data_IF_080601108291
#
_entry.id   IF_080601108291
#
_cell.length_a   1.000
_cell.length_b   1.000
_cell.length_c   1.000
_cell.angle_alpha   90.00
_cell.angle_beta   90.00
_cell.angle_gamma   90.00
#
_symmetry.space_group_name_H-M   'P 1'
#
loop_
_entity.id
_entity.type
_entity.pdbx_description
1 polymer ?
#
# COMPACT_ATOMS: atom_id res chain seq x y z
N UNK A 1 -58.04 37.45 2.58
CA UNK A 1 -56.90 37.65 2.84
C UNK A 1 -55.44 36.38 4.01
N UNK A 2 -55.13 35.08 2.87
CA UNK A 2 -54.69 33.95 3.72
C UNK A 2 -53.13 33.76 3.28
N UNK A 3 -52.46 34.83 2.27
CA UNK A 3 -51.47 34.23 1.42
C UNK A 3 -50.17 34.28 2.17
N UNK A 4 -50.05 35.18 3.21
CA UNK A 4 -48.27 35.31 3.76
C UNK A 4 -48.14 34.14 5.14
N UNK A 5 -48.95 33.89 5.47
CA UNK A 5 -48.88 32.04 6.26
C UNK A 5 -48.57 31.04 5.30
N UNK A 6 -49.69 30.90 4.07
CA UNK A 6 -49.14 30.04 3.32
C UNK A 6 -47.65 30.09 2.34
N UNK A 7 -47.26 31.24 2.19
CA UNK A 7 -45.84 31.28 1.62
C UNK A 7 -44.80 31.63 2.97
N UNK A 8 -44.73 32.12 4.28
CA UNK A 8 -43.99 31.43 5.26
C UNK A 8 -43.92 30.20 5.28
N UNK A 9 -44.91 28.99 5.13
CA UNK A 9 -45.10 28.00 5.59
C UNK A 9 -44.11 27.32 4.47
N UNK A 10 -44.46 27.57 3.42
CA UNK A 10 -43.31 26.72 2.31
C UNK A 10 -41.87 27.57 2.21
N UNK A 11 -41.71 28.72 2.44
CA UNK A 11 -40.32 29.21 2.93
C UNK A 11 -39.81 28.21 3.63
N UNK A 12 -40.25 27.90 4.82
CA UNK A 12 -40.03 27.32 6.23
C UNK A 12 -39.71 25.68 6.04
N UNK A 13 -40.55 25.06 4.83
CA UNK A 13 -40.60 23.69 4.59
C UNK A 13 -39.49 23.59 3.54
N UNK A 14 -39.41 24.42 2.80
CA UNK A 14 -37.62 24.48 1.74
C UNK A 14 -36.59 24.51 2.65
N UNK A 15 -36.63 25.25 3.54
CA UNK A 15 -35.40 25.16 4.02
C UNK A 15 -35.56 24.00 4.96
N UNK A 16 -36.15 23.31 5.84
CA UNK A 16 -36.13 22.14 6.07
C UNK A 16 -35.51 21.30 5.42
N UNK A 17 -36.16 21.11 4.43
CA UNK A 17 -36.18 20.32 3.04
C UNK A 17 -34.71 20.47 2.74
N UNK A 18 -34.23 21.19 2.29
CA UNK A 18 -32.74 21.84 2.07
C UNK A 18 -31.51 21.18 3.42
N UNK A 19 -32.23 21.39 4.76
CA UNK A 19 -31.62 20.90 5.42
C UNK A 19 -31.45 19.40 5.73
N UNK A 20 -31.98 19.11 5.40
CA UNK A 20 -32.56 17.59 5.64
C UNK A 20 -31.07 16.92 4.36
N UNK A 21 -31.64 17.58 2.78
CA UNK A 21 -30.50 17.21 1.99
C UNK A 21 -29.37 17.32 2.61
N UNK A 22 -28.79 18.16 3.03
CA UNK A 22 -27.64 18.79 3.24
C UNK A 22 -26.74 17.85 4.28
N UNK A 23 -27.84 17.17 5.16
CA UNK A 23 -27.37 16.22 6.30
C UNK A 23 -27.54 15.01 5.41
N UNK A 24 -28.40 14.60 4.53
CA UNK A 24 -28.22 13.23 3.62
C UNK A 24 -26.49 13.32 2.87
N UNK A 25 -26.57 14.12 2.33
CA UNK A 25 -25.49 14.17 1.38
C UNK A 25 -23.99 14.45 2.40
N UNK A 26 -23.85 14.75 3.33
CA UNK A 26 -22.69 15.09 4.50
C UNK A 26 -22.43 13.17 4.68
N UNK A 27 -23.63 12.63 4.87
CA UNK A 27 -23.74 11.35 5.25
C UNK A 27 -23.39 10.22 4.47
N UNK A 28 -24.04 10.94 3.33
CA UNK A 28 -23.90 9.47 2.23
C UNK A 28 -22.16 9.70 1.85
N UNK A 29 -21.68 11.51 2.09
CA UNK A 29 -20.48 11.45 1.38
C UNK A 29 -18.94 10.75 2.10
N UNK A 30 -19.33 10.22 3.26
CA UNK A 30 -18.89 10.07 4.51
C UNK A 30 -18.10 10.89 5.14
N UNK A 31 -18.29 12.26 4.88
CA UNK A 31 -17.70 13.62 5.66
C UNK A 31 -18.10 14.01 6.97
N UNK A 32 -19.23 12.95 7.45
CA UNK A 32 -19.95 13.06 8.80
C UNK A 32 -18.92 12.29 9.80
N UNK A 33 -18.20 11.28 9.13
CA UNK A 33 -17.76 10.47 10.13
C UNK A 33 -16.50 9.73 9.89
N UNK A 34 -15.27 10.38 10.56
CA UNK A 34 -14.53 10.50 11.71
C UNK A 34 -13.66 11.39 11.97
N UNK A 35 -14.08 11.45 13.41
CA UNK A 35 -12.67 12.24 14.17
C UNK A 35 -11.78 11.64 14.17
N UNK A 36 -10.73 11.29 13.47
CA UNK A 36 -9.60 10.54 13.75
C UNK A 36 -8.86 11.56 14.22
N UNK A 37 -8.93 11.37 15.36
CA UNK A 37 -8.48 12.26 16.69
C UNK A 37 -7.01 11.91 16.94
N UNK A 38 -6.61 10.32 16.75
CA UNK A 38 -5.42 9.83 17.16
C UNK A 38 -5.16 8.74 15.27
N UNK A 39 -5.95 9.33 13.98
CA UNK A 39 -5.59 8.90 12.87
C UNK A 39 -4.04 9.01 12.41
N UNK A 40 -3.07 8.37 11.51
CA UNK A 40 -1.80 8.66 10.89
C UNK A 40 -1.97 8.02 9.59
N UNK A 41 -0.98 8.72 8.95
CA UNK A 41 -0.85 8.29 7.12
C UNK A 41 0.06 7.38 7.27
N UNK A 42 -0.12 6.04 6.18
CA UNK A 42 1.08 5.63 5.42
C UNK A 42 1.00 5.46 3.98
N UNK A 43 2.16 4.69 3.33
CA UNK A 43 2.13 4.62 2.08
C UNK A 43 2.62 3.29 1.97
N UNK A 44 2.30 2.83 0.21
CA UNK A 44 2.52 1.74 -0.40
C UNK A 44 3.02 2.07 -1.81
N UNK A 45 3.73 1.45 -2.21
CA UNK A 45 4.15 1.25 -3.95
C UNK A 45 4.24 -0.01 -4.31
N UNK A 46 3.02 0.18 -5.25
CA UNK A 46 2.67 -0.92 -6.02
C UNK A 46 2.64 -0.73 -7.99
N UNK A 47 3.13 -1.76 -8.22
CA UNK A 47 3.55 -1.98 -9.90
C UNK A 47 1.72 -1.67 -10.34
N UNK A 48 1.10 -2.16 -10.09
CA UNK A 48 -0.47 -2.28 -10.05
C UNK A 48 -1.37 -2.06 -9.19
N UNK A 49 -2.40 -1.30 -9.57
CA UNK A 49 -3.49 -0.78 -8.28
C UNK A 49 -4.78 -0.74 -9.12
N UNK A 50 -4.77 -1.32 -10.28
CA UNK A 50 -6.35 -1.21 -11.15
C UNK A 50 -7.22 -1.13 -10.49
N UNK A 51 -8.47 -0.44 -10.35
CA UNK A 51 -9.86 -0.81 -9.85
C UNK A 51 -9.73 -0.66 -8.05
N UNK A 52 -8.49 0.24 -7.75
CA UNK A 52 -8.36 0.61 -6.68
C UNK A 52 -8.91 2.09 -6.84
N UNK A 53 -9.24 2.41 -5.60
CA UNK A 53 -10.08 4.11 -5.31
C UNK A 53 -9.55 4.39 -4.23
N UNK A 54 -9.61 5.77 -4.41
CA UNK A 54 -10.07 6.67 -3.14
C UNK A 54 -11.14 6.33 -2.37
N UNK A 55 -10.59 6.74 -0.94
CA UNK A 55 -11.80 5.77 0.17
C UNK A 55 -12.02 4.44 0.27
N UNK A 56 -11.13 3.40 -0.84
CA UNK A 56 -11.24 2.16 -0.68
C UNK A 56 -10.97 2.13 1.13
N UNK A 57 -11.28 0.75 1.56
CA UNK A 57 -11.24 0.21 2.45
C UNK A 57 -9.39 -0.17 3.03
N UNK A 58 -9.00 -0.01 3.78
CA UNK A 58 -7.58 -0.71 4.54
C UNK A 58 -8.44 -1.70 5.24
N UNK A 59 -7.87 -2.96 5.90
CA UNK A 59 -8.08 -4.12 6.24
C UNK A 59 -7.06 -4.87 7.31
N UNK A 60 -7.12 -5.37 8.33
CA UNK A 60 -6.01 -6.35 8.50
C UNK A 60 -6.41 -7.54 9.47
N UNK A 61 -6.16 -8.58 9.24
CA UNK A 61 -7.32 -9.59 9.71
C UNK A 61 -8.59 -9.93 9.53
N UNK A 62 -9.67 -8.86 8.21
CA UNK A 62 -10.31 -8.59 8.43
C UNK A 62 -11.65 -7.76 8.74
N UNK A 63 -10.37 -7.07 9.53
CA UNK A 63 -11.16 -5.65 10.17
C UNK A 63 -10.93 -4.64 9.19
N UNK A 64 -11.20 -3.50 9.22
CA UNK A 64 -11.34 -2.27 8.35
C UNK A 64 -10.75 -1.46 9.75
N UNK A 65 -9.69 -0.95 9.18
CA UNK A 65 -8.94 -0.33 10.42
C UNK A 65 -8.20 0.99 9.64
N UNK A 66 -8.67 1.00 8.06
CA UNK A 66 -7.96 2.55 7.62
C UNK A 66 -9.12 2.75 6.40
N UNK A 67 -8.42 3.43 5.49
CA UNK A 67 -9.11 4.45 4.14
C UNK A 67 -8.23 4.53 3.26
N UNK A 68 -7.88 4.15 1.86
CA UNK A 68 -6.96 4.96 0.97
C UNK A 68 -7.91 6.15 0.88
N UNK A 69 -6.21 6.95 1.31
CA UNK A 69 -6.60 8.79 1.06
C UNK A 69 -6.76 9.04 -0.70
N UNK A 70 -5.48 8.85 -1.33
CA UNK A 70 -4.95 9.17 -2.66
C UNK A 70 -4.13 8.23 -3.00
N UNK A 71 -4.43 7.76 -4.73
CA UNK A 71 -2.79 7.01 -5.89
C UNK A 71 -2.72 8.23 -6.66
N UNK A 72 -0.86 8.12 -6.14
CA UNK A 72 -0.68 8.85 -7.25
C UNK A 72 0.70 8.08 -8.02
N UNK A 73 0.95 8.34 -9.42
CA UNK A 73 1.64 8.02 -9.90
C UNK A 73 3.42 8.46 -9.58
N UNK A 74 4.42 8.06 -9.67
CA UNK A 74 5.57 8.44 -9.14
C UNK A 74 6.09 8.48 -10.48
N UNK A 75 6.56 9.93 -11.42
CA UNK A 75 7.41 10.06 -12.47
C UNK A 75 8.44 9.75 -12.59
N UNK A 76 9.59 8.91 -11.67
CA UNK A 76 10.86 8.53 -11.42
C UNK A 76 10.75 7.05 -11.38
N UNK A 77 9.51 6.69 -10.75
CA UNK A 77 10.04 4.72 -10.22
C UNK A 77 9.18 4.26 -11.15
N UNK A 78 7.92 5.32 -11.48
CA UNK A 78 6.76 4.39 -12.35
C UNK A 78 6.00 3.78 -11.99
N UNK A 79 5.84 3.84 -10.09
CA UNK A 79 5.34 2.93 -9.46
C UNK A 79 4.13 3.98 -9.09
N UNK A 80 2.95 2.96 -8.42
CA UNK A 80 1.62 3.79 -8.32
C UNK A 80 1.85 3.87 -6.60
N UNK A 81 1.92 4.78 -5.80
CA UNK A 81 2.03 5.62 -4.38
C UNK A 81 0.50 5.87 -3.99
N UNK A 82 0.09 4.79 -3.29
CA UNK A 82 -0.90 4.91 -2.40
C UNK A 82 -0.91 5.04 -1.01
N UNK A 83 -1.12 6.27 -0.59
CA UNK A 83 -1.30 7.01 0.62
C UNK A 83 -2.47 6.59 1.46
N UNK A 84 -2.37 6.30 2.74
CA UNK A 84 -4.06 5.55 2.95
C UNK A 84 -3.50 6.48 4.53
N UNK A 85 -5.09 6.45 5.17
CA UNK A 85 -5.19 6.91 6.76
C UNK A 85 -5.39 5.47 7.49
N UNK A 86 -4.69 5.42 8.28
CA UNK A 86 -5.38 4.25 10.03
C UNK A 86 -5.76 4.91 10.94
N UNK A 87 -6.68 4.03 11.47
CA UNK A 87 -7.01 4.62 13.02
C UNK A 87 -5.91 4.03 13.92
N UNK A 88 -5.30 5.31 14.87
CA UNK A 88 -4.05 4.71 15.71
C UNK A 88 -4.85 3.84 17.12
N UNK A 89 -5.89 4.08 17.11
CA UNK A 89 -6.80 3.09 18.33
C UNK A 89 -6.47 1.65 18.08
N UNK A 90 -6.68 1.16 16.71
CA UNK A 90 -6.71 -0.30 16.08
C UNK A 90 -5.16 -0.35 15.78
N UNK A 91 -4.10 -0.08 15.59
CA UNK A 91 -2.86 0.28 14.81
C UNK A 91 -2.24 0.70 16.08
N UNK A 92 -1.92 0.68 16.97
CA UNK A 92 -1.17 1.00 18.02
C UNK A 92 -1.01 0.53 19.32
N UNK A 93 0.07 -0.10 19.94
CA UNK A 93 0.20 -0.34 21.05
C UNK A 93 -0.78 0.57 22.39
N UNK A 94 -1.90 0.10 23.21
CA UNK A 94 -2.11 0.29 23.98
C UNK A 94 -0.84 0.54 25.25
N UNK A 95 -1.31 1.39 26.18
CA UNK A 95 -0.27 1.24 27.25
C UNK A 95 0.11 -0.14 28.12
N UNK A 96 -0.43 -0.53 28.63
CA UNK A 96 -0.13 -2.12 28.47
C UNK A 96 0.67 -3.03 28.01
N UNK A 97 0.36 -3.08 26.70
CA UNK A 97 1.21 -3.75 25.37
C UNK A 97 1.89 -3.24 25.77
N UNK A 98 2.39 -1.67 25.37
CA UNK A 98 3.30 -0.91 25.04
C UNK A 98 5.01 -1.60 26.04
N UNK A 99 4.22 -1.49 27.53
CA UNK A 99 5.53 -1.94 28.37
C UNK A 99 5.77 -4.04 27.77
N UNK A 100 5.58 -4.17 27.13
CA UNK A 100 5.41 -5.80 27.35
C UNK A 100 6.13 -5.63 25.93
N UNK A 101 5.73 -5.05 24.60
CA UNK A 101 7.00 -4.35 23.38
C UNK A 101 7.59 -4.01 24.15
N UNK A 102 7.81 -2.81 24.72
CA UNK A 102 9.34 -2.37 25.22
C UNK A 102 10.11 -3.47 26.06
N UNK A 103 9.55 -4.03 26.62
CA UNK A 103 10.40 -5.48 27.40
C UNK A 103 10.88 -6.10 26.11
N UNK A 104 10.56 -6.69 25.37
CA UNK A 104 10.67 -7.63 24.56
C UNK A 104 11.77 -7.18 23.50
N UNK A 105 11.65 -6.04 23.20
CA UNK A 105 12.44 -5.19 22.22
C UNK A 105 13.99 -4.92 23.09
N UNK A 106 14.14 -4.65 24.12
CA UNK A 106 15.08 -4.15 25.23
C UNK A 106 15.81 -5.70 25.48
N UNK A 107 15.11 -6.76 25.64
CA UNK A 107 16.04 -8.24 25.96
C UNK A 107 16.19 -8.36 24.15
N UNK A 108 16.26 -8.27 23.05
CA UNK A 108 16.43 -8.64 21.65
C UNK A 108 17.50 -7.42 21.56
N UNK A 109 17.62 -6.43 22.17
CA UNK A 109 18.77 -5.47 21.94
C UNK A 109 19.96 -5.67 22.83
N UNK A 110 19.73 -6.31 24.08
CA UNK A 110 20.85 -6.47 24.93
C UNK A 110 21.63 -8.02 24.46
N UNK A 111 20.79 -8.99 23.68
CA UNK A 111 21.12 -10.25 22.96
C UNK A 111 22.31 -9.44 21.77
N UNK A 112 22.02 -8.17 20.88
CA UNK A 112 22.43 -7.87 19.93
C UNK A 112 24.02 -7.74 20.27
N UNK A 113 24.72 -8.32 19.68
CA UNK A 113 26.51 -7.81 19.05
C UNK A 113 26.81 -6.72 19.10
N UNK A 114 26.31 -5.41 18.95
CA UNK A 114 26.53 -4.03 18.86
C UNK A 114 26.08 -3.69 20.62
N UNK A 115 25.17 -4.19 21.32
CA UNK A 115 25.20 -3.76 22.42
C UNK A 115 26.24 -4.49 23.46
N UNK A 116 26.55 -6.26 23.28
CA UNK A 116 27.56 -6.58 24.14
C UNK A 116 28.77 -6.01 24.23
N UNK A 117 29.27 -5.33 23.05
CA UNK A 117 30.67 -4.34 21.96
C UNK A 117 30.53 -3.48 23.09
N UNK A 118 29.42 -2.45 23.04
CA UNK A 118 29.05 -0.60 23.60
C UNK A 118 29.89 -0.64 25.08
N UNK A 119 30.09 0.36 25.48
CA UNK A 119 30.74 1.02 26.93
C UNK A 119 29.13 0.85 27.44
N UNK A 120 29.09 0.76 28.64
CA UNK A 120 27.94 0.97 29.74
C UNK A 120 27.55 2.29 29.89
N UNK A 121 27.66 2.84 29.30
CA UNK A 121 27.62 4.56 28.50
C UNK A 121 26.77 4.13 27.60
N UNK A 122 27.23 4.06 26.40
CA UNK A 122 26.50 3.99 25.19
C UNK A 122 25.69 2.83 25.30
N UNK A 123 25.67 1.57 26.08
CA UNK A 123 24.52 0.78 26.24
C UNK A 123 23.17 1.54 26.99
N UNK A 124 23.60 2.24 27.76
CA UNK A 124 22.00 3.23 28.38
C UNK A 124 21.78 4.19 27.59
N UNK A 125 22.84 4.53 26.18
CA UNK A 125 21.90 5.52 25.54
C UNK A 125 21.11 4.89 23.94
N UNK A 126 21.67 3.44 24.26
CA UNK A 126 20.84 2.91 22.78
C UNK A 126 19.45 2.11 23.82
N UNK A 127 19.54 1.73 25.05
CA UNK A 127 18.20 1.56 25.78
C UNK A 127 17.12 2.90 25.38
N UNK A 128 17.73 3.32 26.05
CA UNK A 128 17.05 5.34 25.84
C UNK A 128 16.59 5.32 24.51
N UNK A 129 17.41 5.31 23.53
CA UNK A 129 16.97 5.57 22.50
C UNK A 129 15.62 4.92 21.87
N UNK A 130 15.58 3.59 22.33
CA UNK A 130 15.07 2.23 21.66
C UNK A 130 13.86 2.79 22.11
N UNK A 131 13.44 2.61 23.56
CA UNK A 131 12.41 3.38 24.20
C UNK A 131 11.82 4.96 23.74
N UNK A 132 12.66 5.47 23.43
CA UNK A 132 11.59 6.86 23.13
C UNK A 132 11.34 6.81 21.58
N UNK A 133 11.98 5.66 20.82
CA UNK A 133 11.24 5.65 19.14
C UNK A 133 10.29 4.81 19.51
N UNK A 134 9.86 3.95 20.52
CA UNK A 134 8.66 2.75 20.72
C UNK A 134 7.61 3.99 20.90
N UNK A 135 7.62 5.27 21.47
CA UNK A 135 6.47 6.03 21.77
C UNK A 135 5.50 6.13 19.89
N UNK A 136 6.45 6.12 18.75
CA UNK A 136 5.63 6.31 17.78
C UNK A 136 5.59 5.36 16.93
N UNK A 137 5.39 3.87 17.11
CA UNK A 137 5.36 2.34 16.61
C UNK A 137 4.16 2.06 16.48
N UNK A 138 3.31 1.53 15.56
CA UNK A 138 2.55 0.85 15.08
C UNK A 138 2.47 -0.99 15.64
N UNK A 139 1.51 -1.54 15.45
CA UNK A 139 1.11 -2.97 15.90
C UNK A 139 1.07 -3.57 14.30
N UNK A 140 1.83 -2.93 13.25
CA UNK A 140 2.14 -3.78 11.76
C UNK A 140 3.35 -3.56 11.84
N UNK A 141 3.65 -4.92 11.37
CA UNK A 141 5.24 -5.15 11.06
C UNK A 141 6.05 -4.78 10.35
N UNK A 142 7.26 -4.81 10.52
CA UNK A 142 7.94 -4.63 9.60
C UNK A 142 8.16 -5.16 8.11
N UNK A 143 8.12 -6.28 8.65
CA UNK A 143 7.67 -7.42 7.36
C UNK A 143 6.73 -7.76 6.71
N UNK A 144 5.70 -7.01 7.34
CA UNK A 144 4.33 -6.68 6.83
C UNK A 144 4.22 -6.76 5.53
N UNK A 145 3.09 -7.65 4.61
CA UNK A 145 3.18 -6.85 3.18
C UNK A 145 1.44 -6.77 2.80
N UNK A 146 1.44 -6.11 2.09
CA UNK A 146 -0.24 -5.18 1.81
C UNK A 146 -0.30 -5.67 0.14
N UNK A 147 -1.45 -5.60 -0.35
CA UNK A 147 -2.14 -6.69 -1.20
C UNK A 147 -3.27 -5.78 -2.09
N UNK A 148 -3.25 -5.36 -3.38
CA UNK A 148 -4.79 -5.08 -3.35
C UNK A 148 -5.71 -6.55 -3.63
N UNK A 149 -6.52 -6.31 -2.51
CA UNK A 149 -7.33 -7.47 -2.78
C UNK A 149 -9.40 -7.28 -3.31
N UNK A 150 -9.61 -8.09 -3.90
CA UNK A 150 -11.03 -7.73 -4.02
C UNK A 150 -11.94 -8.71 -2.64
N UNK A 151 -13.29 -7.75 -3.01
CA UNK A 151 -14.21 -8.43 -1.83
C UNK A 151 -14.92 -9.36 -2.44
N UNK A 152 -14.64 -10.92 -2.96
CA UNK A 152 -15.20 -11.75 -3.59
C UNK A 152 -14.80 -11.86 -4.90
N UNK A 153 -15.45 -12.12 -6.17
CA UNK A 153 -15.36 -11.91 -7.20
C UNK A 153 -15.69 -11.23 -8.20
N UNK A 154 -16.37 -10.38 -7.51
CA UNK A 154 -17.06 -8.87 -8.37
C UNK A 154 -17.28 -7.31 -7.61
N UNK A 155 -16.18 -7.74 -6.28
CA UNK A 155 -16.55 -6.40 -5.19
C UNK A 155 -15.79 -5.47 -5.38
N UNK A 156 -15.86 -4.42 -4.61
CA UNK A 156 -14.94 -3.57 -4.58
C UNK A 156 -13.15 -3.55 -4.52
N UNK A 157 -12.24 -3.10 -4.84
CA UNK A 157 -10.81 -3.57 -4.15
C UNK A 157 -10.28 -3.03 -3.05
N UNK A 158 -9.73 -3.30 -2.14
CA UNK A 158 -9.59 -3.17 -1.19
C UNK A 158 -7.99 -3.36 -0.40
N UNK A 159 -7.40 -2.27 0.35
CA UNK A 159 -6.22 -2.64 0.87
C UNK A 159 -6.63 -4.05 2.16
N UNK A 160 -5.86 -5.09 1.66
CA UNK A 160 -5.13 -5.94 2.73
C UNK A 160 -4.16 -5.81 3.19
N UNK A 161 -4.07 -5.27 4.33
CA UNK A 161 -2.39 -5.42 5.36
C UNK A 161 -2.49 -7.42 5.99
N UNK A 162 -1.53 -8.01 5.19
CA UNK A 162 -1.33 -8.95 6.18
C UNK A 162 -0.15 -8.80 7.27
N UNK A 163 -0.45 -8.73 8.47
CA UNK A 163 0.84 -9.18 9.32
C UNK A 163 1.99 -9.90 9.54
N UNK A 164 3.68 -10.06 9.58
CA UNK A 164 4.55 -10.71 9.35
C UNK A 164 4.71 -11.13 10.93
N UNK A 165 6.06 -11.92 10.74
CA UNK A 165 6.59 -12.38 11.78
C UNK A 165 7.25 -12.06 12.39
N UNK A 166 7.92 -10.99 12.47
CA UNK A 166 9.11 -10.04 12.80
C UNK A 166 8.75 -9.44 14.75
N UNK A 167 9.84 -9.27 14.71
CA UNK A 167 9.31 -8.36 16.53
C UNK A 167 9.85 -6.67 16.07
N UNK A 168 10.04 -6.47 14.92
CA UNK A 168 10.32 -4.76 14.35
C UNK A 168 8.56 -4.15 14.09
N UNK A 169 8.16 -3.17 14.41
CA UNK A 169 7.20 -2.68 14.13
C UNK A 169 7.55 -1.35 12.94
N UNK A 170 6.79 -0.99 12.28
CA UNK A 170 6.45 -0.01 11.31
C UNK A 170 6.17 1.47 12.33
N UNK A 171 6.74 2.50 11.67
CA UNK A 171 6.80 3.78 12.64
C UNK A 171 5.69 4.52 11.78
N UNK A 172 4.45 5.33 12.59
CA UNK A 172 3.99 5.95 11.66
C UNK A 172 4.25 6.82 10.55
N UNK A 173 3.73 7.20 9.54
CA UNK A 173 4.47 8.27 8.31
C UNK A 173 5.47 6.78 7.24
N UNK A 174 5.46 5.41 7.62
CA UNK A 174 6.25 5.17 7.33
C UNK A 174 6.10 4.11 5.61
N UNK A 175 6.29 3.77 5.04
CA UNK A 175 6.02 2.98 3.73
C UNK A 175 5.88 1.64 4.07
N UNK A 176 5.13 0.64 4.07
CA UNK A 176 5.61 -0.66 3.45
C UNK A 176 5.92 -0.69 2.47
N UNK A 177 7.03 -1.75 2.59
CA UNK A 177 8.01 -2.02 1.59
C UNK A 177 7.57 -3.57 0.48
N UNK A 178 6.98 -4.41 1.42
CA UNK A 178 6.39 -5.60 0.41
C UNK A 178 4.97 -5.61 0.11
N UNK A 179 5.05 -5.21 -1.27
CA UNK A 179 3.16 -4.58 -1.97
C UNK A 179 3.12 -5.82 -2.86
N UNK A 180 1.59 -6.07 -3.24
CA UNK A 180 1.09 -7.19 -4.61
C UNK A 180 0.19 -6.20 -4.95
N UNK A 181 0.72 -6.22 -5.97
CA UNK A 181 -0.16 -5.29 -7.01
C UNK A 181 -1.73 -6.09 -7.11
N UNK A 182 -2.75 -5.76 -8.11
CA UNK A 182 -3.93 -6.50 -8.92
C UNK A 182 -3.14 -7.40 -9.30
N UNK A 183 -3.66 -8.67 -9.97
CA UNK A 183 -4.19 -9.26 -11.06
C UNK A 183 -4.78 -9.09 -12.06
N UNK A 184 -4.94 -8.88 -13.27
CA UNK A 184 -5.11 -8.78 -14.29
C UNK A 184 -5.83 -10.00 -14.64
N UNK A 185 -7.24 -10.21 -14.80
CA UNK A 185 -8.12 -11.46 -15.31
C UNK A 185 -7.31 -12.01 -16.80
N UNK A 186 -6.41 -11.54 -17.54
CA UNK A 186 -5.62 -11.79 -18.90
C UNK A 186 -4.49 -12.36 -18.16
N UNK A 187 -4.05 -12.03 -17.28
CA UNK A 187 -3.17 -12.52 -16.61
C UNK A 187 -3.00 -14.05 -16.03
N UNK A 188 -4.42 -14.42 -15.26
CA UNK A 188 -5.03 -15.08 -14.70
C UNK A 188 -5.96 -16.46 -15.62
N UNK A 189 -6.01 -15.49 -16.71
CA UNK A 189 -6.22 -16.93 -17.74
C UNK A 189 -5.01 -17.27 -18.50
N UNK A 190 -3.82 -16.64 -18.60
CA UNK A 190 -2.56 -16.89 -19.14
C UNK A 190 -2.19 -17.94 -18.76
N UNK A 191 -1.64 -17.78 -16.97
CA UNK A 191 -1.17 -18.53 -16.35
C UNK A 191 -1.54 -19.50 -16.20
N UNK A 192 -3.20 -19.81 -16.19
CA UNK A 192 -3.63 -21.24 -16.24
C UNK A 192 -3.86 -21.69 -17.31
N UNK A 193 -3.42 -21.22 -18.90
CA UNK A 193 -3.64 -21.86 -20.28
C UNK A 193 -2.28 -22.74 -20.27
N UNK A 194 -1.23 -21.43 -19.84
CA UNK A 194 0.41 -21.90 -19.81
C UNK A 194 0.93 -22.87 -18.68
N UNK A 195 0.03 -23.27 -17.94
CA UNK A 195 0.34 -24.49 -16.83
C UNK A 195 1.42 -23.67 -15.40
N UNK A 196 1.01 -22.66 -15.58
CA UNK A 196 1.54 -22.23 -13.48
C UNK A 196 3.10 -22.66 -13.49
N UNK A 197 3.93 -21.98 -14.11
CA UNK A 197 5.22 -22.31 -13.76
C UNK A 197 6.13 -20.93 -14.03
N UNK A 198 6.67 -20.53 -13.43
CA UNK A 198 8.04 -18.78 -13.58
C UNK A 198 8.38 -19.75 -14.91
N UNK A 199 8.63 -18.57 -15.72
CA UNK A 199 9.07 -18.64 -17.17
C UNK A 199 9.52 -17.20 -17.43
N UNK A 200 10.56 -16.80 -17.36
CA UNK A 200 11.02 -15.33 -17.65
C UNK A 200 10.59 -15.05 -19.00
N UNK A 201 10.30 -14.03 -19.03
CA UNK A 201 10.12 -13.50 -20.69
C UNK A 201 11.58 -13.03 -20.67
N UNK A 202 12.09 -13.74 -21.45
CA UNK A 202 13.36 -13.32 -22.21
C UNK A 202 13.28 -12.69 -23.46
N UNK A 203 13.90 -11.19 -23.49
CA UNK A 203 13.87 -10.61 -24.79
C UNK A 203 14.02 -11.71 -26.17
N UNK A 204 13.06 -10.97 -26.94
CA UNK A 204 12.91 -11.60 -28.31
C UNK A 204 14.33 -11.03 -28.62
N UNK A 205 15.27 -11.84 -28.80
CA UNK A 205 16.21 -11.86 -30.32
C UNK A 205 15.61 -12.90 -31.75
N UNK A 206 15.54 -11.69 -32.22
CA UNK A 206 15.46 -12.08 -33.69
C UNK A 206 16.42 -12.43 -34.38
N UNK A 207 16.68 -13.68 -34.40
CA UNK A 207 17.25 -14.59 -35.18
C UNK A 207 16.53 -15.20 -36.52
N UNK A 208 16.77 -14.23 -37.23
CA UNK A 208 16.62 -14.19 -38.98
C UNK A 208 17.67 -15.26 -39.54
N UNK A 209 17.49 -16.64 -39.79
CA UNK A 209 17.79 -17.60 -40.46
C UNK A 209 17.37 -17.64 -42.10
N UNK A 210 17.72 -16.88 -42.83
CA UNK A 210 17.04 -17.00 -43.76
C UNK A 210 18.76 -17.38 -45.21
N UNK A 211 19.22 -18.60 -45.14
CA UNK A 211 19.68 -19.21 -46.42
C UNK A 211 20.19 -18.59 -47.14
N UNK A 212 21.44 -18.37 -47.37
CA UNK A 212 22.45 -18.59 -48.53
C UNK A 212 22.00 -19.35 -49.67
N UNK A 213 22.13 -19.17 -51.01
CA UNK A 213 22.35 -20.95 -52.22
C UNK A 213 23.92 -21.06 -52.25
N UNK A 214 24.20 -21.81 -52.85
CA UNK A 214 25.46 -22.61 -53.06
C UNK A 214 26.01 -21.86 -53.98
N UNK A 215 27.52 -22.05 -54.48
CA UNK A 215 28.62 -22.36 -55.54
C UNK A 215 28.42 -22.00 -56.87
N UNK A 216 28.62 -21.27 -57.70
CA UNK A 216 29.29 -21.48 -58.92
C UNK A 216 30.63 -20.74 -59.48
N UNK A 217 31.35 -21.78 -59.83
CA UNK A 217 32.64 -21.22 -60.05
C UNK A 217 32.59 -20.26 -61.20
N UNK A 218 33.84 -19.00 -61.33
CA UNK A 218 34.56 -18.73 -62.98
C UNK A 218 35.67 -18.39 -62.23
N UNK A 219 36.69 -18.30 -62.12
CA UNK A 219 38.41 -17.76 -62.82
C UNK A 219 38.62 -16.63 -63.16
N UNK A 220 40.04 -16.76 -62.45
CA UNK A 220 41.33 -15.61 -62.51
C UNK A 220 41.34 -14.63 -62.17
N UNK A 221 42.42 -14.61 -61.36
CA UNK A 221 43.13 -13.48 -61.03
C UNK A 221 44.07 -12.41 -61.33
N UNK A 222 45.00 -12.13 -60.31
CA UNK A 222 44.72 -10.61 -59.55
C UNK A 222 45.17 -9.31 -60.30
N UNK A 223 45.38 -8.43 -59.22
CA UNK A 223 45.92 -7.28 -59.99
C UNK A 223 45.46 -6.11 -58.66
N UNK A 224 47.26 -5.99 -57.80
CA UNK A 224 47.38 -5.23 -57.10
C UNK A 224 47.01 -3.35 -56.63
N UNK A 225 46.71 -2.96 -55.70
CA UNK A 225 47.40 -1.88 -55.26
C UNK A 225 46.83 -0.36 -55.41
N UNK A 226 45.92 0.22 -54.79
CA UNK A 226 45.82 1.55 -54.39
C UNK A 226 45.27 1.88 -53.21
#
# INVERSE_FOLDING_TARGET
MKSRTSELAVGIFVIIFGIALFFLAMKVSGLVGTNLSDGYTMKAQFDNVNGLKPRAKVTMSGVTIGRVDSITLDPVTRLATVTFDLDGKLTSFNAEQLKEVQKNALDELRYSSDYTQATPAQQKTMEQQLISNMNSITSIDEDAYIMVATNGLLGEKYLKIVPGGGLNYLKRGDTISNTQGTMDLEDLISKFITGGGAGKVAAGSSSAEEKAPASTDSSAQPSFVE
#
